data_IF_290407468233
#
_entry.id   IF_290407468233
#
_cell.length_a   1.000
_cell.length_b   1.000
_cell.length_c   1.000
_cell.angle_alpha   90.00
_cell.angle_beta   90.00
_cell.angle_gamma   90.00
#
_symmetry.space_group_name_H-M   'P 1'
#
loop_
_entity.id
_entity.type
_entity.pdbx_description
1 polymer ?
#
# COMPACT_ATOMS: atom_id res chain seq x y z
N UNK A 1 10.20 -2.46 -20.52
CA UNK A 1 10.20 -3.10 -19.24
C UNK A 1 8.68 -2.97 -18.71
N UNK A 2 7.55 -4.04 -18.33
CA UNK A 2 6.81 -4.13 -17.58
C UNK A 2 7.08 -3.68 -16.64
N UNK A 3 5.94 -2.96 -15.64
CA UNK A 3 5.97 -2.97 -14.68
C UNK A 3 6.03 -3.54 -13.47
N UNK A 4 6.86 -3.85 -12.62
CA UNK A 4 7.27 -4.84 -11.23
C UNK A 4 5.30 -5.36 -10.55
N UNK A 5 4.90 -3.98 -10.41
CA UNK A 5 3.53 -4.11 -9.43
C UNK A 5 2.25 -3.23 -10.43
N UNK A 6 1.20 -3.77 -9.86
CA UNK A 6 0.08 -3.08 -10.46
C UNK A 6 -0.90 -2.85 -9.23
N UNK A 7 -1.42 -1.40 -9.34
CA UNK A 7 -2.40 -1.02 -8.02
C UNK A 7 -3.96 -1.62 -8.67
N UNK A 8 -4.02 -2.89 -7.58
CA UNK A 8 -5.80 -3.32 -7.71
C UNK A 8 -6.45 -2.21 -6.95
N UNK A 9 -6.21 -1.51 -6.11
CA UNK A 9 -7.37 -1.04 -5.12
C UNK A 9 -6.75 0.12 -4.66
N UNK A 10 -7.34 1.44 -4.59
CA UNK A 10 -6.95 2.35 -4.16
C UNK A 10 -8.34 2.69 -2.97
N UNK A 11 -7.94 3.92 -2.27
CA UNK A 11 -9.46 4.43 -1.24
C UNK A 11 -8.43 5.69 -0.07
N UNK A 12 -8.43 6.65 -0.65
CA UNK A 12 -7.95 7.83 0.21
C UNK A 12 -6.50 7.83 0.00
N UNK A 13 -5.59 7.63 0.67
CA UNK A 13 -4.27 8.12 0.25
C UNK A 13 -3.61 6.36 0.47
N UNK A 14 -4.55 5.44 0.24
CA UNK A 14 -4.51 3.85 1.10
C UNK A 14 -4.47 3.06 -0.85
N UNK A 15 -3.42 2.57 -1.06
CA UNK A 15 -3.49 1.68 -2.45
C UNK A 15 -3.47 -0.12 -2.09
N UNK A 16 -3.67 -0.44 -2.26
CA UNK A 16 -3.91 -2.24 -2.86
C UNK A 16 -2.94 -2.46 -3.92
N UNK A 17 -1.65 -2.93 -3.60
CA UNK A 17 -0.72 -3.30 -4.80
C UNK A 17 -1.03 -4.72 -4.83
N UNK A 18 -0.17 -4.94 -6.05
CA UNK A 18 -0.05 -7.01 -6.26
C UNK A 18 1.41 -6.81 -7.35
N UNK A 19 2.04 -7.41 -6.55
CA UNK A 19 3.72 -7.62 -7.34
C UNK A 19 2.95 -8.54 -8.64
N UNK A 20 3.74 -8.49 -9.74
CA UNK A 20 3.19 -9.09 -11.00
C UNK A 20 3.57 -10.78 -11.03
N UNK A 21 4.84 -10.54 -10.50
CA UNK A 21 5.34 -12.12 -10.68
C UNK A 21 5.05 -13.17 -9.61
N UNK A 22 4.85 -12.72 -8.47
CA UNK A 22 4.58 -13.59 -7.37
C UNK A 22 2.68 -13.57 -7.00
N UNK A 23 2.43 -12.92 -7.79
CA UNK A 23 1.04 -12.14 -7.23
C UNK A 23 0.69 -12.10 -5.76
N UNK A 24 1.44 -11.68 -4.91
CA UNK A 24 1.64 -11.21 -3.53
C UNK A 24 1.10 -9.78 -3.32
N UNK A 25 0.00 -9.63 -2.56
CA UNK A 25 0.03 -7.91 -2.39
C UNK A 25 0.36 -7.44 -1.23
N UNK A 26 0.42 -5.72 -1.40
CA UNK A 26 0.79 -5.21 -0.01
C UNK A 26 0.42 -3.76 -0.04
N UNK A 27 0.35 -2.98 1.35
CA UNK A 27 -0.62 -1.94 1.34
C UNK A 27 0.60 -0.77 1.35
N UNK A 28 0.22 0.09 0.45
CA UNK A 28 1.48 1.54 0.61
C UNK A 28 0.48 2.75 1.24
N UNK A 29 0.87 3.43 1.72
CA UNK A 29 0.18 5.13 1.68
C UNK A 29 1.15 6.24 0.73
N UNK A 30 0.27 6.46 -0.08
CA UNK A 30 0.73 7.80 -1.26
C UNK A 30 0.11 9.17 -0.64
N UNK A 31 1.34 9.91 -0.65
CA UNK A 31 1.08 11.22 0.08
C UNK A 31 2.31 12.64 -0.28
N UNK A 32 2.04 13.60 -1.33
CA UNK A 32 3.15 14.01 -1.97
C UNK A 32 4.13 13.62 -2.76
N UNK A 33 3.43 12.41 -3.75
CA UNK A 33 4.14 11.88 -4.56
C UNK A 33 5.33 11.18 -4.12
N UNK A 34 5.05 10.90 -2.69
CA UNK A 34 5.69 9.69 -2.20
C UNK A 34 4.93 8.53 -1.95
N UNK A 35 5.36 7.20 -1.44
CA UNK A 35 4.84 6.39 -0.99
C UNK A 35 5.57 5.99 0.28
N UNK A 36 4.84 5.17 1.24
CA UNK A 36 5.33 5.14 2.68
C UNK A 36 4.62 3.49 2.76
N UNK A 37 5.57 3.24 3.86
CA UNK A 37 5.14 1.78 4.19
C UNK A 37 3.73 1.97 5.26
N UNK A 38 2.90 0.54 5.58
CA UNK A 38 1.56 1.04 6.86
C UNK A 38 2.48 0.05 7.50
N UNK A 39 3.75 -0.30 7.33
CA UNK A 39 4.56 -0.76 8.82
C UNK A 39 5.36 -0.09 9.59
N UNK A 40 5.10 -0.12 11.01
CA UNK A 40 5.62 0.76 11.94
C UNK A 40 7.45 0.92 12.29
N UNK A 41 7.94 -0.28 11.94
CA UNK A 41 9.44 -0.06 11.22
C UNK A 41 9.94 1.25 10.13
N UNK A 42 10.44 1.99 10.59
CA UNK A 42 10.94 2.87 9.31
C UNK A 42 10.18 3.54 8.19
N UNK A 43 9.56 4.40 8.31
CA UNK A 43 9.03 5.37 7.81
C UNK A 43 9.54 5.70 6.34
N UNK A 44 10.26 4.67 5.49
CA UNK A 44 11.06 5.35 4.24
C UNK A 44 10.43 5.47 3.00
N UNK A 45 10.34 6.58 2.32
CA UNK A 45 9.84 7.17 1.63
C UNK A 45 10.03 7.13 0.54
N UNK A 46 9.32 6.22 -0.33
CA UNK A 46 10.01 5.98 -1.86
C UNK A 46 9.04 6.83 -3.24
N UNK A 47 9.50 7.31 -4.36
CA UNK A 47 9.28 7.96 -4.91
C UNK A 47 7.54 7.30 -5.70
N UNK A 48 6.82 7.66 -5.82
CA UNK A 48 5.23 7.56 -6.14
C UNK A 48 5.36 6.91 -7.69
N UNK A 49 6.04 5.29 -7.91
CA UNK A 49 6.35 4.58 -8.99
C UNK A 49 5.89 3.49 -8.96
N UNK A 50 6.06 2.93 -9.55
CA UNK A 50 5.58 1.19 -9.48
C UNK A 50 7.21 0.28 -8.93
N UNK A 51 8.66 1.14 -9.46
CA UNK A 51 9.70 0.37 -9.00
C UNK A 51 9.46 0.68 -7.12
N UNK A 52 9.18 2.19 -7.37
CA UNK A 52 9.48 2.75 -5.29
C UNK A 52 8.73 2.27 -4.72
N UNK A 53 7.16 1.49 -5.13
CA UNK A 53 6.24 0.64 -4.29
C UNK A 53 6.90 -0.59 -4.17
N UNK A 54 7.97 -1.20 -5.06
CA UNK A 54 8.10 -2.31 -5.28
C UNK A 54 8.94 -2.63 -4.10
N UNK A 55 9.87 -1.36 -4.18
CA UNK A 55 11.42 -1.94 -3.51
C UNK A 55 10.64 -1.27 -1.77
N UNK A 56 9.90 -0.62 -1.72
CA UNK A 56 9.56 -0.20 0.05
C UNK A 56 8.66 -1.42 0.52
N UNK A 57 8.16 -2.29 -0.05
CA UNK A 57 7.20 -3.59 0.20
C UNK A 57 8.00 -4.76 0.43
N UNK A 58 9.75 -4.47 0.32
CA UNK A 58 10.53 -5.77 0.02
C UNK A 58 10.97 -5.82 1.69
N UNK A 59 11.57 -6.75 1.92
CA UNK A 59 11.66 -8.01 1.97
C UNK A 59 9.69 -8.70 2.28
N UNK A 60 9.48 -7.90 3.85
CA UNK A 60 8.33 -8.81 4.58
C UNK A 60 7.20 -7.96 4.07
N UNK A 61 6.50 -7.04 3.45
CA UNK A 61 5.52 -6.48 3.01
C UNK A 61 4.39 -6.98 2.42
N UNK A 62 5.13 -8.32 1.45
CA UNK A 62 3.99 -8.86 0.70
C UNK A 62 3.39 -10.56 1.23
N UNK A 63 2.25 -9.96 1.20
CA UNK A 63 1.51 -10.91 2.12
C UNK A 63 0.39 -11.33 1.27
N UNK A 64 -0.11 -12.63 1.75
CA UNK A 64 -1.25 -13.39 0.50
C UNK A 64 -2.58 -12.43 0.08
N UNK A 65 -3.20 -12.70 -0.82
CA UNK A 65 -4.52 -11.30 -1.30
C UNK A 65 -5.28 -11.30 -0.58
N UNK A 66 -5.69 -12.71 -0.12
CA UNK A 66 -6.77 -12.76 1.46
C UNK A 66 -6.75 -11.77 2.59
N UNK A 67 -5.69 -11.62 3.12
CA UNK A 67 -4.44 -11.06 3.77
C UNK A 67 -4.86 -9.45 4.08
N UNK A 68 -3.82 -9.23 2.97
CA UNK A 68 -3.83 -8.17 2.28
C UNK A 68 -4.77 -7.52 2.17
N UNK A 69 -5.73 -7.77 1.23
CA UNK A 69 -7.21 -7.31 1.28
C UNK A 69 -8.07 -6.90 2.12
N UNK A 70 -7.99 -8.23 3.77
CA UNK A 70 -8.62 -7.47 4.93
C UNK A 70 -7.83 -6.61 5.46
N UNK A 71 -6.88 -6.09 5.61
CA UNK A 71 -6.18 -5.26 6.24
C UNK A 71 -6.07 -4.53 5.48
N UNK A 72 -6.58 -4.01 4.34
CA UNK A 72 -6.86 -2.64 3.27
C UNK A 72 -8.34 -2.20 3.82
N UNK A 73 -9.19 -3.03 3.80
CA UNK A 73 -10.26 -2.51 4.61
C UNK A 73 -10.74 -2.30 5.93
N UNK A 74 -9.55 -2.93 6.71
CA UNK A 74 -9.34 -2.36 7.96
C UNK A 74 -9.48 -0.84 7.91
N UNK A 75 -7.94 -0.60 7.36
CA UNK A 75 -7.50 0.97 7.42
C UNK A 75 -7.93 1.93 6.73
N UNK A 76 -8.79 1.50 5.51
CA UNK A 76 -9.77 2.39 4.89
C UNK A 76 -10.85 2.59 5.67
N UNK A 77 -11.33 1.80 6.26
CA UNK A 77 -12.71 1.75 7.02
C UNK A 77 -12.27 2.79 8.06
N UNK A 78 -11.15 2.61 9.05
CA UNK A 78 -10.59 3.86 10.33
C UNK A 78 -10.67 4.71 9.75
N UNK A 79 -10.07 5.03 8.61
CA UNK A 79 -9.35 5.97 7.90
C UNK A 79 -10.37 6.81 7.48
N UNK A 80 -12.01 6.50 6.77
CA UNK A 80 -12.98 7.17 6.99
C UNK A 80 -13.89 7.44 8.06
N UNK A 81 -13.67 6.86 8.55
CA UNK A 81 -14.49 7.22 10.12
C UNK A 81 -13.31 8.13 10.88
N UNK A 82 -12.47 8.24 10.93
CA UNK A 82 -11.38 9.54 11.46
C UNK A 82 -12.10 10.40 10.81
N UNK A 83 -11.83 10.76 9.74
CA UNK A 83 -12.15 11.68 8.64
C UNK A 83 -13.67 12.08 9.20
N UNK A 84 -14.80 11.32 9.26
CA UNK A 84 -15.80 12.21 9.78
C UNK A 84 -16.33 12.45 11.25
N UNK A 85 -15.01 12.07 11.69
CA UNK A 85 -15.10 12.75 13.52
C UNK A 85 -14.53 13.94 13.42
N UNK A 86 -13.14 14.18 12.19
CA UNK A 86 -12.75 15.81 12.58
C UNK A 86 -13.64 16.82 11.67
N UNK A 87 -14.41 16.22 11.12
CA UNK A 87 -15.05 17.43 10.49
C UNK A 87 -16.43 18.25 11.23
#
# INVERSE_FOLDING_TARGET
MSDPVEIVDQKGSFRLIRDRESGRHAIVEARDNKVYTVHPREREAEPDTPEGMARLVEPDGWQDPAEARAKFAEITREGEELAKEIW
#
